data_IF_721472013777
#
_entry.id   IF_721472013777
#
_cell.length_a   1.000
_cell.length_b   1.000
_cell.length_c   1.000
_cell.angle_alpha   90.00
_cell.angle_beta   90.00
_cell.angle_gamma   90.00
#
_symmetry.space_group_name_H-M   'P 1'
#
loop_
_entity.id
_entity.type
_entity.pdbx_description
1 polymer ?
#
# COMPACT_ATOMS: atom_id res chain seq x y z
N UNK A 1 -7.70 -12.05 0.84
CA UNK A 1 -8.22 -10.40 1.61
C UNK A 1 -6.79 -9.57 1.20
N UNK A 2 -6.36 -8.22 0.82
CA UNK A 2 -5.55 -7.54 0.76
C UNK A 2 -5.06 -7.46 1.71
N UNK A 3 -3.59 -7.25 1.88
CA UNK A 3 -2.78 -7.56 2.97
C UNK A 3 -2.81 -5.90 3.93
N UNK A 4 -2.94 -5.24 4.65
CA UNK A 4 -2.96 -3.95 5.18
C UNK A 4 -1.63 -3.78 5.82
N UNK A 5 -1.54 -2.19 5.97
CA UNK A 5 -0.40 -1.91 6.73
C UNK A 5 -0.76 -2.12 8.10
N UNK A 6 0.55 -2.18 8.95
CA UNK A 6 0.40 -2.51 10.38
C UNK A 6 1.42 -1.20 11.07
N UNK A 7 0.88 -0.84 12.12
CA UNK A 7 0.78 -0.11 13.15
C UNK A 7 1.56 -0.81 14.32
N UNK A 8 3.02 -0.32 14.68
CA UNK A 8 3.67 -1.20 15.86
C UNK A 8 4.60 -0.50 16.16
N UNK A 9 5.04 -0.76 17.60
CA UNK A 9 5.84 -0.15 18.54
C UNK A 9 7.16 0.43 17.69
N UNK A 10 7.49 0.15 16.63
CA UNK A 10 8.67 -0.01 15.91
C UNK A 10 8.32 1.00 15.01
N UNK A 11 7.40 1.10 14.05
CA UNK A 11 7.08 2.13 13.36
C UNK A 11 5.98 1.71 12.34
N UNK A 12 5.68 2.06 10.73
CA UNK A 12 4.57 1.24 10.17
C UNK A 12 5.37 0.50 9.09
N UNK A 13 4.84 -0.97 9.40
CA UNK A 13 5.29 -1.60 8.10
C UNK A 13 4.11 -2.39 7.02
N UNK A 14 4.85 -1.61 6.05
CA UNK A 14 4.14 -2.09 4.39
C UNK A 14 3.97 -3.27 4.03
N UNK A 15 2.99 -4.01 3.31
CA UNK A 15 3.10 -5.46 3.13
C UNK A 15 3.82 -5.45 1.75
N UNK A 16 4.72 -6.63 1.17
CA UNK A 16 5.47 -6.53 0.33
C UNK A 16 4.63 -6.34 -1.31
N UNK A 17 4.88 -5.64 -1.99
CA UNK A 17 4.16 -5.60 -3.36
C UNK A 17 3.32 -6.87 -3.89
N UNK A 18 4.32 -8.05 -3.70
CA UNK A 18 3.67 -9.13 -4.32
C UNK A 18 2.12 -9.76 -3.44
N UNK A 19 2.71 -9.56 -2.09
CA UNK A 19 1.51 -10.24 -1.42
C UNK A 19 -0.01 -9.01 -1.86
N UNK A 20 0.17 -8.12 -2.14
CA UNK A 20 -1.03 -6.87 -2.42
C UNK A 20 -1.44 -7.56 -3.97
N UNK A 21 -0.42 -8.07 -4.82
CA UNK A 21 -1.11 -8.82 -6.26
C UNK A 21 -1.53 -9.91 -6.01
N UNK A 22 -1.08 -10.96 -4.86
CA UNK A 22 -1.57 -11.71 -4.51
C UNK A 22 -2.96 -12.18 -3.70
N UNK A 23 -3.22 -10.76 -2.80
CA UNK A 23 -4.49 -10.54 -2.81
C UNK A 23 -5.46 -9.93 -3.22
N UNK A 24 -4.81 -8.62 -4.61
CA UNK A 24 -5.84 -8.71 -5.22
C UNK A 24 -6.30 -10.01 -6.49
N UNK A 25 -5.30 -10.78 -6.98
CA UNK A 25 -5.62 -12.10 -7.66
C UNK A 25 -6.68 -13.10 -6.83
N UNK A 26 -6.64 -13.37 -5.62
CA UNK A 26 -8.11 -13.69 -4.46
C UNK A 26 -9.30 -13.11 -4.50
N UNK A 27 -9.42 -11.89 -4.37
CA UNK A 27 -10.59 -10.58 -4.52
C UNK A 27 -11.20 -10.86 -5.97
N UNK A 28 -10.13 -10.96 -7.40
CA UNK A 28 -10.65 -11.33 -8.58
C UNK A 28 -11.50 -12.63 -9.08
N UNK A 29 -10.72 -13.63 -8.25
CA UNK A 29 -11.42 -14.67 -8.22
C UNK A 29 -12.66 -15.16 -7.68
N UNK A 30 -12.37 -14.54 -6.29
CA UNK A 30 -13.66 -14.36 -5.47
C UNK A 30 -14.57 -14.18 -6.50
N UNK A 31 -14.63 -13.36 -7.30
CA UNK A 31 -15.78 -12.71 -8.11
C UNK A 31 -16.06 -12.91 -9.61
N UNK A 32 -14.95 -13.50 -10.05
CA UNK A 32 -15.22 -14.01 -11.66
C UNK A 32 -15.14 -15.31 -11.77
N UNK A 33 -14.37 -16.36 -10.21
CA UNK A 33 -14.07 -17.52 -11.29
C UNK A 33 -12.49 -18.19 -11.37
N UNK A 34 -12.09 -18.91 -11.03
CA UNK A 34 -10.92 -19.65 -11.05
C UNK A 34 -9.94 -19.36 -13.05
N UNK A 35 -10.80 -18.78 -13.71
CA UNK A 35 -10.27 -18.72 -15.13
C UNK A 35 -9.77 -18.19 -15.33
N UNK A 36 -9.50 -16.82 -14.76
CA UNK A 36 -8.56 -16.04 -15.22
C UNK A 36 -7.31 -16.10 -15.75
N UNK A 37 -6.88 -15.10 -16.75
CA UNK A 37 -5.46 -15.15 -17.05
C UNK A 37 -4.61 -14.13 -16.29
N UNK A 38 -3.98 -14.61 -15.50
CA UNK A 38 -2.72 -14.34 -14.70
C UNK A 38 -0.95 -13.98 -15.18
N UNK A 39 -1.40 -13.79 -16.35
CA UNK A 39 -0.03 -13.80 -16.97
C UNK A 39 -0.25 -11.85 -16.75
N UNK A 40 0.31 -11.39 -16.33
CA UNK A 40 0.63 -9.68 -15.77
C UNK A 40 0.66 -9.40 -17.32
N UNK A 41 1.07 -9.44 -18.65
CA UNK A 41 1.22 -8.83 -19.60
C UNK A 41 -0.34 -8.80 -20.48
N UNK A 42 -1.47 -9.39 -20.10
CA UNK A 42 -2.60 -9.40 -20.34
C UNK A 42 -3.74 -8.20 -19.68
N UNK A 43 -4.43 -7.76 -20.34
CA UNK A 43 -5.43 -7.06 -19.82
C UNK A 43 -6.03 -7.45 -18.40
N UNK A 44 -6.26 -8.72 -17.87
CA UNK A 44 -6.42 -8.91 -16.68
C UNK A 44 -5.33 -8.52 -15.62
N UNK A 45 -4.23 -8.76 -16.32
CA UNK A 45 -2.67 -8.64 -15.59
C UNK A 45 -2.46 -7.01 -15.45
N UNK A 46 -2.86 -6.39 -16.12
CA UNK A 46 -2.81 -5.01 -16.44
C UNK A 46 -3.65 -4.18 -15.62
N UNK A 47 -4.75 -4.97 -15.08
CA UNK A 47 -6.04 -4.37 -13.79
C UNK A 47 -5.31 -4.74 -12.63
N UNK A 48 -5.06 -5.84 -12.41
CA UNK A 48 -4.10 -6.09 -11.17
C UNK A 48 -3.13 -4.66 -11.35
N UNK A 49 -1.81 -4.62 -12.21
CA UNK A 49 -0.84 -3.75 -11.55
C UNK A 49 -1.48 -2.49 -11.35
N UNK A 50 -2.66 -2.21 -12.13
CA UNK A 50 -3.04 -0.88 -11.70
C UNK A 50 -3.91 -0.70 -10.66
N UNK A 51 -4.78 -1.86 -10.06
CA UNK A 51 -4.95 -1.26 -8.83
C UNK A 51 -3.80 -2.15 -7.93
N UNK A 52 -2.81 -2.49 -7.88
CA UNK A 52 -1.54 -2.51 -7.01
C UNK A 52 -1.00 -1.11 -7.00
N UNK A 53 -0.81 -0.69 -7.98
CA UNK A 53 -0.49 0.83 -8.23
C UNK A 53 -1.40 1.72 -7.21
N UNK A 54 -1.95 2.11 -7.19
CA UNK A 54 -3.31 2.86 -6.96
C UNK A 54 -2.82 2.66 -4.99
N UNK A 55 -3.19 1.27 -4.57
CA UNK A 55 -3.08 0.97 -3.32
C UNK A 55 -1.94 1.53 -2.64
N UNK A 56 -0.95 0.71 -3.75
CA UNK A 56 0.84 1.38 -3.10
C UNK A 56 0.86 2.71 -3.02
N UNK A 57 -0.10 3.84 -4.16
CA UNK A 57 0.48 4.80 -3.71
C UNK A 57 -0.11 5.69 -2.82
N UNK A 58 -1.77 5.36 -2.21
CA UNK A 58 -2.29 5.63 -1.28
C UNK A 58 -1.62 5.59 0.08
N UNK A 59 -0.75 4.20 -0.03
CA UNK A 59 0.06 3.51 1.41
C UNK A 59 0.79 4.47 1.60
N UNK A 60 1.61 4.71 0.89
CA UNK A 60 3.24 5.74 0.51
C UNK A 60 2.89 7.19 1.29
N UNK A 61 1.40 7.75 0.98
CA UNK A 61 0.89 9.15 1.81
C UNK A 61 0.91 9.04 2.91
N UNK A 62 0.10 7.99 3.09
CA UNK A 62 -0.29 7.18 4.58
C UNK A 62 1.15 7.06 5.39
N UNK A 63 1.80 6.62 5.01
CA UNK A 63 2.83 6.10 5.80
C UNK A 63 4.20 7.48 5.97
N UNK A 64 3.76 8.41 4.95
CA UNK A 64 4.82 9.05 4.85
C UNK A 64 4.11 10.50 6.34
N UNK A 65 2.55 10.49 5.79
CA UNK A 65 1.83 11.48 7.16
C UNK A 65 2.10 10.88 8.47
N UNK A 66 1.94 9.77 8.55
CA UNK A 66 2.31 9.18 10.06
C UNK A 66 3.52 8.68 10.31
N UNK A 67 4.92 9.40 9.59
CA UNK A 67 5.77 9.42 10.18
C UNK A 67 6.25 11.24 10.04
N UNK A 68 5.36 11.85 9.45
CA UNK A 68 5.45 13.21 10.01
C UNK A 68 4.56 13.52 11.69
N UNK A 69 4.95 12.60 12.26
CA UNK A 69 4.40 12.77 14.08
C UNK A 69 5.42 12.55 14.99
N UNK A 70 6.97 11.58 13.90
CA UNK A 70 7.92 11.68 15.25
C UNK A 70 8.97 12.41 14.36
N UNK A 71 9.68 13.40 15.45
CA UNK A 71 10.46 14.58 14.60
C UNK A 71 11.88 13.98 13.74
N UNK A 72 12.19 12.76 14.36
CA UNK A 72 13.33 11.99 13.70
C UNK A 72 12.77 12.00 11.89
N UNK A 73 11.89 11.49 11.65
CA UNK A 73 11.45 11.46 10.76
C UNK A 73 10.28 12.69 9.63
N UNK A 74 9.78 13.62 10.42
CA UNK A 74 9.03 14.55 10.11
C UNK A 74 9.97 15.52 8.98
N UNK A 75 9.63 16.76 8.11
CA UNK A 75 10.25 17.42 7.82
C UNK A 75 9.23 18.28 7.58
N UNK A 76 9.57 20.18 6.69
CA UNK A 76 8.92 20.77 6.54
C UNK A 76 7.80 21.04 7.81
N UNK A 77 7.22 22.05 7.17
CA UNK A 77 5.88 22.24 8.29
C UNK A 77 5.62 21.22 9.25
N UNK A 78 5.70 20.11 8.86
CA UNK A 78 5.04 18.92 10.42
C UNK A 78 6.42 18.91 11.13
N UNK A 79 7.77 19.03 11.13
CA UNK A 79 8.58 18.96 11.68
C UNK A 79 8.71 20.92 12.59
N UNK A 80 8.66 21.86 11.85
CA UNK A 80 8.52 23.24 12.66
C UNK A 80 6.83 23.24 13.58
N UNK A 81 5.80 22.43 13.25
CA UNK A 81 5.05 22.49 14.25
C UNK A 81 5.09 21.48 15.52
N UNK A 82 6.03 20.27 15.26
CA UNK A 82 6.38 19.64 16.07
C UNK A 82 7.44 20.01 17.22
N UNK A 83 8.15 21.43 16.83
CA UNK A 83 9.40 21.98 17.13
C UNK A 83 8.51 23.49 17.79
N UNK A 84 7.61 23.54 17.58
CA UNK A 84 6.71 24.81 17.79
C UNK A 84 6.67 25.02 19.72
N UNK A 85 7.47 25.05 20.54
CA UNK A 85 7.43 25.17 22.06
C UNK A 85 7.46 26.27 22.43
#
# INVERSE_FOLDING_TARGET
MIPKLQITPDGILAPPTQEVIDGWWRVLKSCLGDNLNTDMNTPQGQLVTSLTAIITDERNFFVNLLNSFDPRYADGMMQDALAYI
#
